data_IF_523331944285
#
_entry.id   IF_523331944285
#
_cell.length_a   1.000
_cell.length_b   1.000
_cell.length_c   1.000
_cell.angle_alpha   90.00
_cell.angle_beta   90.00
_cell.angle_gamma   90.00
#
_symmetry.space_group_name_H-M   'P 1'
#
loop_
_entity.id
_entity.type
_entity.pdbx_description
1 polymer ?
#
# COMPACT_ATOMS: atom_id res chain seq x y z
N UNK A 1 -7.42 7.21 -10.75
CA UNK A 1 -8.14 6.02 -9.82
C UNK A 1 -7.32 5.10 -9.24
N UNK A 2 -7.45 4.66 -7.94
CA UNK A 2 -6.78 3.82 -7.71
C UNK A 2 -7.51 2.31 -8.01
N UNK A 3 -7.33 0.84 -7.18
CA UNK A 3 -7.60 -0.06 -7.56
C UNK A 3 -9.13 -0.32 -7.85
N UNK A 4 -9.43 -1.08 -8.85
CA UNK A 4 -10.94 -1.00 -9.23
C UNK A 4 -10.94 -2.69 -9.53
N UNK A 5 -10.10 -3.16 -9.00
CA UNK A 5 -10.70 -4.70 -9.87
C UNK A 5 -10.79 -5.54 -8.30
N UNK A 6 -11.51 -6.27 -8.08
CA UNK A 6 -11.55 -6.66 -6.94
C UNK A 6 -12.47 -7.83 -6.99
N UNK A 7 -12.01 -9.38 -5.79
CA UNK A 7 -12.98 -10.57 -6.06
C UNK A 7 -13.71 -10.42 -5.35
N UNK A 8 -14.84 -11.20 -5.72
CA UNK A 8 -16.18 -10.60 -4.68
C UNK A 8 -16.34 -11.18 -3.33
N UNK A 9 -15.28 -11.96 -2.74
CA UNK A 9 -15.02 -12.27 -1.56
C UNK A 9 -14.52 -10.47 -0.77
N UNK A 10 -13.61 -10.15 -1.75
CA UNK A 10 -13.24 -8.57 -1.03
C UNK A 10 -14.32 -7.17 -1.42
N UNK A 11 -15.21 -7.64 -2.27
CA UNK A 11 -16.41 -6.68 -2.67
C UNK A 11 -17.64 -6.85 -1.46
N UNK A 12 -17.62 -8.12 -0.51
CA UNK A 12 -18.59 -8.57 0.30
C UNK A 12 -17.50 -7.79 1.69
N UNK A 13 -16.61 -8.25 1.46
CA UNK A 13 -15.68 -7.41 3.15
C UNK A 13 -15.60 -5.63 3.15
N UNK A 14 -15.58 -4.63 1.47
CA UNK A 14 -16.07 -3.47 1.62
C UNK A 14 -17.01 -2.91 1.80
N UNK A 15 -18.16 -3.96 1.57
CA UNK A 15 -19.70 -3.74 1.70
C UNK A 15 -20.38 -3.71 2.98
N UNK A 16 -19.53 -4.94 3.85
CA UNK A 16 -19.80 -4.51 5.32
C UNK A 16 -19.17 -3.31 5.99
N UNK A 17 -17.94 -2.94 5.94
CA UNK A 17 -17.29 -2.03 6.24
C UNK A 17 -18.19 -0.54 5.71
N UNK A 18 -18.16 -0.20 4.69
CA UNK A 18 -19.84 0.50 4.30
C UNK A 18 -20.80 0.57 5.41
N UNK A 19 -21.41 -0.18 5.51
CA UNK A 19 -22.45 -0.24 5.86
C UNK A 19 -22.19 -0.13 7.19
N UNK A 20 -21.30 -0.23 7.89
CA UNK A 20 -20.44 0.33 9.55
C UNK A 20 -20.49 1.21 9.52
N UNK A 21 -19.68 2.20 8.13
CA UNK A 21 -19.16 3.33 8.50
C UNK A 21 -20.74 3.62 8.20
N UNK A 22 -21.67 3.85 7.69
CA UNK A 22 -23.10 5.00 7.98
C UNK A 22 -23.96 4.81 9.62
N UNK A 23 -23.22 3.68 9.99
CA UNK A 23 -23.95 3.50 11.60
C UNK A 23 -22.82 4.03 12.74
N UNK A 24 -21.88 4.43 11.94
CA UNK A 24 -20.45 4.75 12.86
C UNK A 24 -20.15 6.29 13.06
N UNK A 25 -19.61 6.63 14.59
CA UNK A 25 -19.32 7.83 14.77
C UNK A 25 -18.19 8.58 14.43
N UNK A 26 -17.81 9.77 14.17
CA UNK A 26 -16.61 10.60 13.45
C UNK A 26 -15.47 9.59 12.93
N UNK A 27 -15.09 9.26 14.45
CA UNK A 27 -13.83 8.97 14.81
C UNK A 27 -13.57 7.23 14.16
N UNK A 28 -15.13 6.63 14.47
CA UNK A 28 -14.93 5.11 14.01
C UNK A 28 -15.01 5.30 12.29
N UNK A 29 -15.56 6.14 11.61
CA UNK A 29 -15.71 6.24 10.46
C UNK A 29 -14.21 6.84 9.67
N UNK A 30 -13.28 7.43 10.45
CA UNK A 30 -12.02 7.53 10.02
C UNK A 30 -11.62 6.25 10.14
N UNK A 31 -11.38 5.01 11.14
CA UNK A 31 -10.40 3.88 10.86
C UNK A 31 -11.00 3.33 9.68
N UNK A 32 -12.33 3.40 9.78
CA UNK A 32 -12.83 2.27 8.90
C UNK A 32 -12.39 2.99 7.52
N UNK A 33 -12.22 3.88 6.88
CA UNK A 33 -11.55 4.56 6.00
C UNK A 33 -10.38 4.33 5.72
N UNK A 34 -9.47 4.09 7.03
CA UNK A 34 -8.43 3.71 6.85
C UNK A 34 -7.99 2.32 6.80
N UNK A 35 -9.17 1.50 7.06
CA UNK A 35 -9.47 -0.28 6.83
C UNK A 35 -9.67 -0.20 5.48
N UNK A 36 -10.39 -0.05 4.79
CA UNK A 36 -10.71 0.07 3.38
C UNK A 36 -9.59 0.65 2.50
N UNK A 37 -8.41 1.39 2.86
CA UNK A 37 -7.35 1.80 1.81
C UNK A 37 -6.23 0.75 2.31
N UNK A 38 -5.86 0.49 3.82
CA UNK A 38 -5.01 -0.18 4.16
C UNK A 38 -5.10 -1.99 3.51
N UNK A 39 -6.35 -2.72 3.55
CA UNK A 39 -6.52 -4.00 3.69
C UNK A 39 -7.04 -4.47 2.19
N UNK A 40 -8.04 -3.61 1.82
CA UNK A 40 -8.22 -3.57 0.16
C UNK A 40 -7.34 -2.90 -0.69
N UNK A 41 -6.85 -1.81 -0.56
CA UNK A 41 -6.64 -0.50 -1.63
C UNK A 41 -8.07 0.06 -2.17
N UNK A 42 -8.44 0.58 -1.29
CA UNK A 42 -10.11 0.71 -1.80
C UNK A 42 -9.98 2.41 -1.41
N UNK A 43 -10.29 3.16 -2.38
CA UNK A 43 -10.31 4.57 -1.78
C UNK A 43 -11.70 5.15 -2.04
N UNK A 44 -12.32 5.22 -1.62
CA UNK A 44 -13.76 6.01 -1.54
C UNK A 44 -13.77 7.16 -2.65
N UNK A 45 -13.22 7.99 -2.19
CA UNK A 45 -13.20 9.33 -3.32
C UNK A 45 -12.91 8.73 -4.80
N UNK A 46 -12.37 7.68 -5.12
CA UNK A 46 -12.15 7.33 -6.52
C UNK A 46 -13.30 7.22 -7.28
N UNK A 47 -14.55 6.64 -6.65
CA UNK A 47 -15.80 6.38 -7.11
C UNK A 47 -16.73 7.08 -6.47
N UNK A 48 -16.80 8.17 -5.58
CA UNK A 48 -18.02 8.96 -5.13
C UNK A 48 -18.14 10.07 -5.92
N UNK A 49 -19.27 10.51 -6.13
CA UNK A 49 -19.69 11.84 -6.13
C UNK A 49 -19.61 12.80 -5.08
N UNK A 50 -19.35 14.25 -5.66
CA UNK A 50 -18.89 15.10 -5.09
C UNK A 50 -20.40 15.47 -4.20
N UNK A 51 -20.54 15.74 -3.15
CA UNK A 51 -21.55 16.19 -2.45
C UNK A 51 -22.11 14.69 -1.93
N UNK A 52 -22.28 14.09 -2.57
CA UNK A 52 -22.84 12.46 -1.90
C UNK A 52 -21.87 11.83 -0.91
N UNK A 53 -22.92 11.14 -0.11
CA UNK A 53 -21.73 10.16 0.75
C UNK A 53 -21.96 8.73 0.30
N UNK A 54 -20.74 8.07 0.03
CA UNK A 54 -20.62 6.63 -0.04
C UNK A 54 -21.08 5.82 0.83
N UNK A 55 -21.91 4.98 0.26
CA UNK A 55 -22.28 3.53 1.25
C UNK A 55 -22.73 2.62 0.05
N UNK A 56 -23.49 1.49 0.97
CA UNK A 56 -23.31 0.29 -0.20
C UNK A 56 -23.63 -0.21 -1.07
N UNK A 57 -24.85 1.21 -1.49
CA UNK A 57 -25.98 1.28 -2.76
C UNK A 57 -25.37 2.00 -3.53
N UNK A 58 -23.80 2.59 -3.37
CA UNK A 58 -23.21 3.59 -4.52
C UNK A 58 -21.92 2.29 -4.79
N UNK A 59 -21.51 1.70 -4.11
CA UNK A 59 -20.85 0.44 -4.42
C UNK A 59 -21.29 -0.09 -5.70
N UNK A 60 -22.72 -0.82 -5.21
CA UNK A 60 -23.32 -1.58 -6.14
C UNK A 60 -23.04 -0.51 -7.51
N UNK A 61 -23.81 0.35 -6.96
CA UNK A 61 -24.19 1.49 -8.58
C UNK A 61 -22.93 1.46 -8.88
N UNK A 62 -21.24 1.52 -8.54
CA UNK A 62 -19.95 1.71 -9.13
C UNK A 62 -20.22 0.36 -9.88
N UNK A 63 -20.22 -0.64 -9.67
CA UNK A 63 -19.91 -2.34 -10.09
C UNK A 63 -20.84 -1.90 -11.38
N UNK A 64 -22.25 -2.25 -11.31
CA UNK A 64 -23.13 -1.88 -12.33
C UNK A 64 -22.77 -0.77 -13.49
N UNK A 65 -22.50 0.41 -13.01
CA UNK A 65 -21.41 1.39 -14.24
C UNK A 65 -20.00 0.75 -14.22
N UNK A 66 -19.81 -0.76 -13.82
CA UNK A 66 -18.24 -0.90 -14.11
C UNK A 66 -17.22 0.03 -14.45
N UNK A 67 -17.37 0.87 -12.95
CA UNK A 67 -16.11 1.34 -12.63
C UNK A 67 -15.41 0.86 -11.79
N UNK A 68 -15.96 -0.30 -11.24
CA UNK A 68 -15.66 -1.67 -10.33
C UNK A 68 -15.92 -2.89 -11.07
N UNK A 69 -14.87 -3.88 -11.21
CA UNK A 69 -14.87 -5.08 -12.13
C UNK A 69 -14.63 -5.69 -10.69
N UNK A 70 -15.31 -6.64 -10.73
CA UNK A 70 -15.58 -8.08 -10.48
C UNK A 70 -14.39 -9.02 -11.07
N UNK A 71 -13.48 -9.73 -10.45
CA UNK A 71 -12.83 -11.13 -11.01
C UNK A 71 -12.73 -11.81 -10.19
N UNK A 72 -12.00 -13.10 -10.98
CA UNK A 72 -11.85 -14.16 -9.94
C UNK A 72 -10.62 -14.29 -8.70
N UNK A 73 -10.91 -15.06 -7.79
CA UNK A 73 -9.76 -14.59 -6.91
C UNK A 73 -8.39 -15.24 -7.27
N UNK A 74 -8.00 -16.02 -8.00
CA UNK A 74 -7.17 -16.54 -8.58
C UNK A 74 -6.27 -14.98 -9.75
N UNK A 75 -6.72 -14.62 -10.47
CA UNK A 75 -6.43 -13.82 -11.12
C UNK A 75 -6.24 -12.25 -10.19
N UNK A 76 -6.92 -12.39 -8.98
CA UNK A 76 -6.83 -10.86 -8.07
C UNK A 76 -5.55 -11.55 -6.99
N UNK A 77 -5.16 -12.97 -6.76
CA UNK A 77 -4.35 -13.18 -5.98
C UNK A 77 -2.88 -12.76 -6.91
N UNK A 78 -3.00 -13.56 -8.75
CA UNK A 78 -1.77 -12.77 -9.45
C UNK A 78 -1.66 -11.60 -9.52
N UNK A 79 -2.25 -10.95 -9.91
CA UNK A 79 -2.53 -9.28 -9.76
C UNK A 79 -1.76 -8.55 -8.46
N UNK A 80 -2.18 -9.20 -7.67
CA UNK A 80 -1.36 -8.61 -6.09
C UNK A 80 -0.07 -9.12 -6.06
N UNK A 81 0.47 -10.38 -6.56
CA UNK A 81 1.77 -11.27 -6.43
C UNK A 81 2.85 -10.16 -7.34
N UNK A 82 2.09 -9.94 -8.66
CA UNK A 82 2.94 -9.05 -9.96
C UNK A 82 3.37 -7.85 -8.65
N UNK A 83 1.77 -7.11 -8.06
CA UNK A 83 1.97 -5.63 -7.67
C UNK A 83 3.14 -5.87 -6.65
N UNK A 84 3.24 -6.91 -5.64
CA UNK A 84 4.13 -6.85 -4.73
C UNK A 84 5.29 -6.87 -5.16
N UNK A 85 5.80 -7.56 -6.60
CA UNK A 85 7.39 -7.68 -6.72
C UNK A 85 7.34 -6.17 -7.60
N UNK A 86 6.98 -5.46 -8.15
CA UNK A 86 6.72 -4.53 -8.64
C UNK A 86 7.20 -3.01 -8.12
N UNK A 87 6.67 -3.51 -6.63
CA UNK A 87 6.65 -2.57 -5.44
C UNK A 87 8.48 -2.40 -4.73
N UNK A 88 8.49 -4.40 -5.17
CA UNK A 88 9.75 -4.50 -4.46
C UNK A 88 10.91 -3.85 -5.29
N UNK A 89 10.63 -4.07 -6.42
CA UNK A 89 11.41 -3.27 -7.52
C UNK A 89 11.83 -2.40 -7.54
N UNK A 90 10.62 -1.21 -7.64
CA UNK A 90 10.44 0.34 -7.88
C UNK A 90 11.31 0.82 -6.21
N UNK A 91 11.07 0.04 -5.20
CA UNK A 91 11.81 0.43 -3.89
C UNK A 91 13.34 -0.25 -4.06
N UNK A 92 13.89 -1.12 -4.19
CA UNK A 92 15.64 -0.88 -4.72
C UNK A 92 15.80 0.15 -5.87
N UNK A 93 15.31 0.22 -6.74
CA UNK A 93 15.61 1.30 -7.95
C UNK A 93 15.67 2.77 -7.17
N UNK A 94 14.90 3.04 -6.43
CA UNK A 94 14.85 4.21 -5.48
C UNK A 94 15.80 4.29 -4.43
N UNK A 95 16.17 3.69 -3.73
CA UNK A 95 17.09 2.94 -2.85
C UNK A 95 18.11 3.13 -3.63
N UNK A 96 18.96 2.51 -4.86
CA UNK A 96 19.99 2.80 -5.79
C UNK A 96 20.18 4.38 -5.97
N UNK A 97 18.72 4.89 -6.44
CA UNK A 97 18.93 6.21 -6.93
C UNK A 97 19.67 7.18 -5.91
N UNK A 98 18.82 7.01 -4.68
CA UNK A 98 18.96 7.83 -3.44
C UNK A 98 20.94 7.59 -3.18
N UNK A 99 21.21 6.47 -3.11
CA UNK A 99 22.72 6.29 -3.19
C UNK A 99 23.62 7.21 -3.89
N UNK A 100 23.27 6.94 -5.21
CA UNK A 100 23.74 7.80 -6.65
C UNK A 100 23.71 9.01 -6.96
N UNK A 101 22.74 9.38 -6.02
CA UNK A 101 22.17 11.24 -6.40
C UNK A 101 22.92 11.80 -5.29
N UNK A 102 23.81 10.95 -4.29
CA UNK A 102 23.96 11.41 -2.55
C UNK A 102 22.98 11.97 -1.67
N UNK A 103 21.68 11.56 -2.03
CA UNK A 103 20.61 11.93 -1.09
C UNK A 103 20.75 10.73 0.23
N UNK A 104 21.40 10.09 -0.05
CA UNK A 104 21.53 8.79 1.19
C UNK A 104 22.50 8.70 1.05
N UNK A 105 23.38 8.62 2.31
CA UNK A 105 24.54 8.21 2.37
C UNK A 105 24.53 6.35 2.59
N UNK A 106 25.25 5.37 1.75
CA UNK A 106 25.39 4.15 1.44
C UNK A 106 25.80 3.65 3.20
N UNK A 107 25.12 3.73 4.09
CA UNK A 107 24.93 3.31 5.69
C UNK A 107 25.85 1.82 5.75
N UNK A 108 25.62 1.25 4.66
CA UNK A 108 26.55 -0.25 4.51
C UNK A 108 28.20 -0.27 4.51
N UNK A 109 28.46 1.02 2.93
CA UNK A 109 29.36 1.32 2.97
C UNK A 109 30.43 2.27 3.67
N UNK A 110 29.76 2.96 4.52
CA UNK A 110 30.18 3.36 5.91
C UNK A 110 30.24 2.56 7.32
N UNK A 111 29.31 1.76 7.54
CA UNK A 111 29.81 0.99 8.18
C UNK A 111 30.84 0.18 8.35
N UNK A 112 31.02 -0.92 6.85
CA UNK A 112 31.82 -0.98 6.71
C UNK A 112 33.62 -0.51 6.71
N UNK A 113 33.06 0.45 6.45
CA UNK A 113 34.83 1.44 6.37
C UNK A 113 35.14 1.77 8.05
N UNK A 114 34.09 2.00 8.94
CA UNK A 114 34.36 2.25 10.44
C UNK A 114 34.63 0.77 11.22
N UNK A 115 34.07 -0.57 10.62
CA UNK A 115 34.77 -1.51 10.86
C UNK A 115 36.25 -1.90 10.70
N UNK A 116 36.58 -1.78 9.00
CA UNK A 116 37.91 -2.05 9.05
C UNK A 116 38.95 -0.64 9.20
N UNK A 117 38.27 0.32 9.70
CA UNK A 117 39.20 1.15 10.69
C UNK A 117 39.58 1.15 12.22
N UNK A 118 38.42 0.39 12.69
CA UNK A 118 38.56 -0.02 14.03
C UNK A 118 39.45 -1.29 14.13
N UNK A 119 39.10 -2.34 12.95
CA UNK A 119 39.84 -3.23 12.82
C UNK A 119 41.46 -3.03 12.86
N UNK A 120 41.97 -2.12 12.21
CA UNK A 120 43.44 -1.30 11.83
C UNK A 120 43.72 -0.97 13.03
N UNK A 121 42.70 -0.06 13.90
CA UNK A 121 43.23 0.79 15.26
C UNK A 121 43.86 -0.14 16.38
N UNK A 122 42.85 -1.47 16.45
CA UNK A 122 43.12 -2.57 17.20
C UNK A 122 44.51 -2.97 17.03
N UNK A 123 44.90 -3.29 15.81
CA UNK A 123 46.05 -4.16 15.13
C UNK A 123 47.37 -3.29 15.86
N UNK A 124 47.35 -1.87 15.68
CA UNK A 124 47.86 -1.02 15.93
C UNK A 124 48.17 -0.80 17.66
N UNK A 125 47.45 -1.47 18.49
CA UNK A 125 47.74 -1.05 19.87
C UNK A 125 48.01 -2.39 20.32
N UNK A 126 48.32 -3.95 19.83
CA UNK A 126 48.67 -4.78 19.81
C UNK A 126 50.39 -5.21 19.35
N UNK A 127 50.82 -4.18 19.23
CA UNK A 127 52.48 -3.75 18.90
C UNK A 127 53.29 -3.21 19.14
#
# INVERSE_FOLDING_TARGET
>A
MGRNKYSQSEIDGIAKLLRLKNAANRARQKEIRHQLRTQYEFNISDFNEPGKAFGEKELLDAIQRRAILILDDRTIADMKAKRQRDRERDAAEREQEAIQTGEQTDWKEAMKQWEEWEAKEMDKLDK
#
